data_IF_130383439122
#
_entry.id   IF_130383439122
#
_cell.length_a   1.000
_cell.length_b   1.000
_cell.length_c   1.000
_cell.angle_alpha   90.00
_cell.angle_beta   90.00
_cell.angle_gamma   90.00
#
_symmetry.space_group_name_H-M   'P 1'
#
loop_
_entity.id
_entity.type
_entity.pdbx_description
1 polymer ?
#
# COMPACT_ATOMS: atom_id res chain seq x y z
N UNK A 1 2.17 -29.44 38.15
CA UNK A 1 2.84 -28.51 36.75
C UNK A 1 1.67 -27.33 35.86
N UNK A 2 0.15 -27.06 36.43
CA UNK A 2 -0.07 -26.39 35.43
C UNK A 2 -0.15 -24.58 36.04
N UNK A 3 0.63 -24.22 37.14
CA UNK A 3 1.11 -23.21 37.47
C UNK A 3 2.07 -22.76 36.89
N UNK A 4 3.07 -23.31 36.19
CA UNK A 4 4.41 -22.89 35.33
C UNK A 4 4.00 -22.49 33.58
N UNK A 5 2.94 -23.15 32.92
CA UNK A 5 2.85 -23.08 32.06
C UNK A 5 2.03 -21.53 31.65
N UNK A 6 1.89 -21.27 30.65
CA UNK A 6 1.50 -19.95 29.93
C UNK A 6 -0.56 -20.16 29.79
N UNK A 7 -1.43 -19.87 30.03
CA UNK A 7 -2.53 -20.10 30.00
C UNK A 7 -3.40 -21.08 29.35
N UNK A 8 -2.51 -20.12 27.59
CA UNK A 8 -3.48 -21.14 26.35
C UNK A 8 -2.52 -22.76 26.33
N UNK A 9 -1.69 -22.49 26.90
CA UNK A 9 -1.15 -24.47 27.39
C UNK A 9 -2.18 -25.39 27.87
N UNK A 10 -3.14 -24.60 28.68
CA UNK A 10 -3.88 -25.31 29.68
C UNK A 10 -4.70 -26.67 29.59
N UNK A 11 -5.20 -26.28 28.07
CA UNK A 11 -5.98 -27.24 27.41
C UNK A 11 -4.82 -28.12 26.95
N UNK A 12 -3.98 -27.89 26.27
CA UNK A 12 -2.40 -28.96 26.13
C UNK A 12 -2.45 -29.75 26.92
N UNK A 13 -2.04 -29.77 28.18
CA UNK A 13 -1.55 -30.03 29.65
C UNK A 13 -2.95 -30.79 29.93
N UNK A 14 -4.27 -30.44 29.91
CA UNK A 14 -5.17 -31.51 30.16
C UNK A 14 -5.35 -32.59 29.29
N UNK A 15 -5.13 -32.53 27.57
CA UNK A 15 -4.79 -33.92 26.94
C UNK A 15 -3.79 -34.10 27.21
N UNK A 16 -2.80 -34.45 28.20
CA UNK A 16 -1.45 -34.94 28.14
C UNK A 16 -2.01 -36.22 29.48
N UNK A 17 -2.95 -35.29 30.56
CA UNK A 17 -3.22 -35.90 31.50
C UNK A 17 -4.46 -37.37 31.38
N UNK A 18 -5.20 -36.93 30.12
CA UNK A 18 -5.70 -38.57 29.16
C UNK A 18 -5.30 -39.39 29.11
N UNK A 19 -3.80 -39.38 28.60
CA UNK A 19 -3.13 -40.48 28.29
C UNK A 19 -2.44 -41.14 29.25
N UNK A 20 -3.05 -42.32 29.02
CA UNK A 20 -2.45 -43.63 29.76
C UNK A 20 -1.04 -44.42 29.14
N UNK A 21 -1.18 -44.67 28.10
CA UNK A 21 0.20 -45.23 27.37
C UNK A 21 1.78 -44.23 27.53
N UNK A 22 2.79 -44.92 28.53
CA UNK A 22 3.84 -44.22 28.82
C UNK A 22 4.64 -43.68 27.54
N UNK A 23 4.64 -44.32 26.78
CA UNK A 23 5.30 -43.87 25.13
C UNK A 23 4.52 -42.79 25.00
N UNK A 24 3.43 -42.91 24.32
CA UNK A 24 2.77 -41.81 24.24
C UNK A 24 2.57 -40.35 24.98
N UNK A 25 2.87 -40.61 25.87
CA UNK A 25 2.47 -39.33 27.21
C UNK A 25 3.91 -38.51 27.11
N UNK A 26 4.90 -39.58 27.33
CA UNK A 26 6.40 -39.06 26.84
C UNK A 26 6.75 -38.36 25.79
N UNK A 27 6.28 -38.57 24.33
CA UNK A 27 5.77 -37.83 22.99
C UNK A 27 4.99 -36.63 23.36
N UNK A 28 4.15 -36.55 23.87
CA UNK A 28 3.11 -35.39 23.80
C UNK A 28 3.94 -34.58 24.77
N UNK A 29 4.03 -34.82 26.52
CA UNK A 29 5.21 -34.31 26.89
C UNK A 29 6.36 -33.21 26.45
N UNK A 30 6.81 -34.17 25.18
CA UNK A 30 7.59 -33.18 24.67
C UNK A 30 7.80 -32.10 23.59
N UNK A 31 6.39 -32.99 23.00
CA UNK A 31 5.62 -31.74 22.28
C UNK A 31 5.32 -30.64 22.67
N UNK A 32 4.57 -30.64 24.50
CA UNK A 32 4.37 -29.55 25.00
C UNK A 32 5.43 -28.85 25.72
N UNK A 33 6.77 -29.58 25.96
CA UNK A 33 7.82 -28.63 26.57
C UNK A 33 8.62 -27.64 25.02
N UNK A 34 8.06 -28.40 23.94
CA UNK A 34 8.56 -27.79 22.86
C UNK A 34 7.98 -26.21 22.30
N UNK A 35 6.43 -26.16 22.43
CA UNK A 35 5.96 -25.28 22.40
C UNK A 35 6.15 -24.08 23.24
N UNK A 36 6.10 -24.70 24.56
CA UNK A 36 6.62 -23.77 26.09
C UNK A 36 7.99 -22.84 25.52
N UNK A 37 8.98 -23.82 25.00
CA UNK A 37 9.97 -22.87 24.59
C UNK A 37 9.80 -22.20 23.81
N UNK A 38 8.49 -22.01 22.35
CA UNK A 38 8.62 -21.07 21.59
C UNK A 38 7.72 -20.19 22.22
N UNK A 39 6.96 -20.23 23.58
CA UNK A 39 6.35 -19.24 24.34
C UNK A 39 7.56 -18.21 24.90
N UNK A 40 8.30 -18.93 26.05
CA UNK A 40 9.44 -18.49 26.59
C UNK A 40 10.08 -17.04 25.47
N UNK A 41 10.62 -17.95 24.22
CA UNK A 41 11.04 -17.15 23.08
C UNK A 41 10.42 -15.98 22.58
N UNK A 42 8.92 -16.18 22.21
CA UNK A 42 8.11 -14.99 22.38
C UNK A 42 7.85 -14.27 23.23
N UNK A 43 8.00 -14.59 24.52
CA UNK A 43 7.35 -13.57 25.92
C UNK A 43 9.09 -12.86 25.80
N UNK A 44 10.34 -13.39 25.75
CA UNK A 44 11.61 -12.63 25.84
C UNK A 44 11.65 -11.65 24.80
N UNK A 45 10.93 -11.82 23.26
CA UNK A 45 11.02 -11.35 22.05
C UNK A 45 10.49 -9.72 22.83
N UNK A 46 8.63 -9.66 23.05
CA UNK A 46 7.98 -9.41 23.45
C UNK A 46 8.41 -8.09 24.71
N UNK A 47 9.34 -8.76 25.35
CA UNK A 47 9.49 -8.10 26.97
C UNK A 47 10.61 -7.27 26.57
N UNK A 48 11.79 -7.80 25.50
CA UNK A 48 12.78 -6.50 24.96
C UNK A 48 12.38 -5.48 23.97
N UNK A 49 11.00 -6.03 23.28
CA UNK A 49 10.84 -5.59 22.67
C UNK A 49 10.51 -3.25 22.51
N UNK A 50 10.23 -3.15 23.51
CA UNK A 50 10.50 -1.77 24.23
C UNK A 50 11.44 -0.97 24.47
N UNK A 51 12.28 -1.68 24.73
CA UNK A 51 13.41 -1.33 25.17
C UNK A 51 14.50 -0.91 23.47
N UNK A 52 14.38 -2.33 22.65
CA UNK A 52 14.88 -2.14 21.47
C UNK A 52 14.05 -1.04 20.41
N UNK A 53 13.13 -0.87 20.68
CA UNK A 53 12.33 0.41 20.22
C UNK A 53 12.81 1.54 20.61
N UNK A 54 13.19 1.91 21.40
CA UNK A 54 13.67 3.10 22.18
C UNK A 54 14.83 3.24 21.69
N UNK A 55 15.49 2.80 21.54
CA UNK A 55 17.47 2.79 21.19
C UNK A 55 17.60 2.37 19.93
N UNK A 56 16.40 1.48 19.02
CA UNK A 56 17.02 1.83 17.47
C UNK A 56 17.08 2.77 16.28
N UNK A 57 16.39 3.78 16.70
CA UNK A 57 17.00 5.12 15.51
C UNK A 57 18.26 5.25 16.04
N UNK A 58 18.20 5.72 17.37
CA UNK A 58 19.96 6.22 17.38
C UNK A 58 20.91 4.89 16.84
N UNK A 59 20.67 4.07 17.26
CA UNK A 59 22.02 2.48 16.91
C UNK A 59 21.96 2.97 15.39
N UNK A 60 20.56 2.86 14.38
CA UNK A 60 21.10 2.71 13.03
C UNK A 60 21.19 4.15 12.75
N UNK A 61 21.37 5.37 12.97
CA UNK A 61 22.13 6.67 12.94
C UNK A 61 23.25 6.60 13.06
N UNK A 62 23.77 6.01 14.00
CA UNK A 62 25.26 5.67 14.66
C UNK A 62 25.92 5.04 13.52
N UNK A 63 25.27 3.75 13.27
CA UNK A 63 25.77 2.69 12.30
C UNK A 63 25.93 3.31 10.63
N UNK A 64 24.81 3.88 10.41
CA UNK A 64 24.93 4.89 9.20
C UNK A 64 25.41 5.79 9.43
N UNK A 65 25.73 6.38 9.96
CA UNK A 65 27.18 7.42 10.29
C UNK A 65 28.86 6.88 9.93
N UNK A 66 28.41 5.75 10.66
CA UNK A 66 29.93 4.77 10.46
C UNK A 66 30.41 4.50 8.68
N UNK A 67 28.99 4.21 8.13
CA UNK A 67 29.51 4.14 7.18
C UNK A 67 29.74 5.25 6.08
N UNK A 68 29.22 6.26 6.39
CA UNK A 68 29.31 7.61 5.71
C UNK A 68 30.70 7.86 5.81
N UNK A 69 31.57 7.90 7.16
CA UNK A 69 32.43 8.17 7.51
C UNK A 69 33.58 7.60 6.55
N UNK A 70 33.50 6.40 6.12
CA UNK A 70 33.91 5.65 5.58
C UNK A 70 33.83 5.74 3.96
N UNK A 71 32.99 6.12 3.55
CA UNK A 71 32.50 6.16 2.14
C UNK A 71 31.29 8.16 2.31
N UNK A 72 32.43 8.90 2.12
CA UNK A 72 31.26 10.28 2.09
C UNK A 72 30.43 10.21 0.99
N UNK A 73 30.73 9.77 -0.19
CA UNK A 73 29.94 9.30 -1.90
C UNK A 73 28.62 8.21 -1.93
N UNK A 74 28.35 7.77 -0.40
CA UNK A 74 27.39 7.15 -0.35
C UNK A 74 26.01 6.96 -0.80
N UNK A 75 25.48 8.67 -0.79
CA UNK A 75 24.10 8.87 -0.62
C UNK A 75 23.98 9.35 -2.34
N UNK A 76 24.23 8.59 -3.55
CA UNK A 76 24.43 9.40 -4.91
C UNK A 76 23.04 8.70 -5.50
N UNK A 77 22.69 7.56 -5.18
CA UNK A 77 20.94 7.35 -5.35
C UNK A 77 19.77 7.63 -4.86
N UNK A 78 20.36 7.85 -2.91
CA UNK A 78 19.15 8.81 -2.27
C UNK A 78 19.20 10.17 -3.10
N UNK A 79 20.37 10.90 -3.35
CA UNK A 79 20.20 12.01 -4.03
C UNK A 79 19.43 11.97 -5.32
N UNK A 80 19.83 11.63 -6.11
CA UNK A 80 19.35 10.88 -7.56
C UNK A 80 17.50 10.75 -7.54
N UNK A 81 17.33 10.29 -5.98
CA UNK A 81 15.75 9.79 -6.16
C UNK A 81 15.12 10.84 -5.16
N UNK A 82 15.36 11.95 -4.51
CA UNK A 82 15.05 13.33 -4.02
C UNK A 82 15.11 14.38 -5.35
N UNK A 83 16.25 14.10 -6.19
CA UNK A 83 16.14 15.01 -7.57
C UNK A 83 14.84 15.01 -8.33
N UNK A 84 14.77 13.74 -8.33
CA UNK A 84 13.94 13.14 -9.64
C UNK A 84 12.12 13.61 -8.99
N UNK A 85 12.21 13.45 -7.66
CA UNK A 85 11.04 13.56 -6.46
C UNK A 85 10.81 15.07 -6.63
N UNK A 86 11.60 16.06 -6.86
CA UNK A 86 11.85 17.70 -6.56
C UNK A 86 11.31 17.89 -8.55
N UNK A 87 11.57 17.18 -9.09
CA UNK A 87 11.50 17.44 -10.89
C UNK A 87 9.63 16.81 -10.93
N UNK A 88 9.25 16.26 -10.22
CA UNK A 88 7.91 15.68 -10.25
C UNK A 88 6.69 15.83 -9.74
N UNK A 89 7.25 17.24 -9.29
CA UNK A 89 6.68 17.95 -8.35
C UNK A 89 6.51 19.54 -9.26
N UNK A 90 7.54 19.96 -9.87
CA UNK A 90 7.88 21.04 -10.47
C UNK A 90 7.40 20.81 -11.76
N UNK A 91 7.14 19.65 -12.39
CA UNK A 91 6.96 19.39 -13.88
C UNK A 91 5.33 19.69 -13.62
N UNK A 92 4.52 20.28 -14.20
CA UNK A 92 3.43 19.96 -14.77
C UNK A 92 2.75 18.95 -15.84
N UNK A 93 2.07 18.03 -14.84
CA UNK A 93 1.70 16.92 -15.71
C UNK A 93 0.99 16.86 -16.93
N UNK A 94 1.34 16.90 -18.24
CA UNK A 94 0.62 17.07 -19.64
C UNK A 94 -0.96 15.92 -19.95
N UNK A 95 -1.42 15.75 -19.39
CA UNK A 95 -3.09 15.00 -19.58
C UNK A 95 -4.07 15.15 -18.52
N UNK A 96 -4.85 15.58 -19.00
CA UNK A 96 -5.82 16.20 -19.44
C UNK A 96 -6.45 17.26 -20.27
N UNK A 97 -7.46 16.40 -21.14
CA UNK A 97 -8.43 17.61 -21.92
C UNK A 97 -9.12 18.11 -21.06
N UNK A 98 -9.60 19.05 -20.69
CA UNK A 98 -10.77 19.96 -20.17
C UNK A 98 -11.94 19.33 -20.41
N UNK A 99 -13.05 18.89 -20.04
CA UNK A 99 -14.27 19.35 -20.44
C UNK A 99 -15.06 19.75 -19.17
N UNK A 100 -16.24 20.80 -19.09
CA UNK A 100 -16.75 21.79 -18.60
C UNK A 100 -18.01 21.13 -17.72
N UNK A 101 -18.15 21.40 -16.46
CA UNK A 101 -19.51 21.85 -15.85
C UNK A 101 -20.19 20.43 -14.81
N UNK A 102 -19.89 21.16 -13.47
CA UNK A 102 -20.70 21.23 -12.77
C UNK A 102 -20.60 19.13 -11.63
N UNK A 103 -20.28 18.88 -10.40
CA UNK A 103 -21.07 19.56 -9.02
C UNK A 103 -19.93 19.46 -8.32
N UNK A 104 -20.48 20.53 -7.33
CA UNK A 104 -19.06 20.59 -6.24
C UNK A 104 -19.44 19.30 -5.38
N UNK A 105 -18.44 18.74 -4.71
CA UNK A 105 -18.28 18.29 -3.44
C UNK A 105 -16.76 18.55 -3.04
N UNK A 106 -16.56 18.62 -1.71
CA UNK A 106 -15.85 19.93 -0.57
C UNK A 106 -14.66 19.58 -0.69
N UNK A 107 -13.37 20.27 -0.81
CA UNK A 107 -12.27 20.24 -0.66
C UNK A 107 -11.28 19.45 0.04
N UNK A 108 -10.41 18.85 -1.11
CA UNK A 108 -9.29 19.29 -0.20
C UNK A 108 -8.50 20.29 -1.23
N UNK A 109 -8.21 21.73 -0.40
CA UNK A 109 -8.08 22.61 -0.99
C UNK A 109 -6.40 22.43 -0.74
N UNK A 110 -6.35 22.80 -2.03
CA UNK A 110 -5.15 23.66 -3.11
C UNK A 110 -5.45 24.90 -2.95
N UNK A 111 -4.78 25.17 -2.32
CA UNK A 111 -4.46 27.33 -3.10
C UNK A 111 -4.61 27.12 -4.58
N UNK A 112 -5.89 27.33 -5.22
CA UNK A 112 -5.94 27.82 -6.17
C UNK A 112 -5.69 29.41 -6.53
N UNK A 113 -4.12 29.91 -6.12
CA UNK A 113 -3.95 31.31 -6.08
C UNK A 113 -3.60 31.48 -7.75
N UNK A 114 -4.00 31.91 -8.31
CA UNK A 114 -4.25 32.65 -10.10
C UNK A 114 -3.40 34.18 -9.47
N UNK A 115 -2.09 33.87 -9.88
CA UNK A 115 -0.78 35.07 -9.30
C UNK A 115 0.65 34.10 -9.13
N UNK A 116 1.07 34.93 -10.59
CA UNK A 116 2.92 34.60 -10.40
C UNK A 116 3.19 34.69 -8.82
N UNK A 117 3.86 33.41 -7.92
CA UNK A 117 4.62 33.46 -7.18
C UNK A 117 4.80 31.97 -6.77
N UNK A 118 6.84 31.81 -7.61
CA UNK A 118 7.00 30.65 -6.95
C UNK A 118 6.83 30.20 -5.58
N UNK A 119 5.96 29.38 -5.12
CA UNK A 119 5.61 28.97 -3.81
C UNK A 119 7.05 28.12 -3.27
N UNK A 120 7.66 28.11 -2.52
CA UNK A 120 8.75 27.45 -2.48
C UNK A 120 8.95 25.64 -1.81
N UNK A 121 9.57 25.59 -3.18
CA UNK A 121 9.29 23.96 -2.99
C UNK A 121 9.29 23.38 -1.38
N UNK A 122 8.16 22.61 -0.82
CA UNK A 122 8.40 22.37 0.64
C UNK A 122 9.38 20.86 0.40
N UNK A 123 10.36 21.13 1.49
CA UNK A 123 11.25 19.79 1.37
C UNK A 123 10.44 18.30 1.92
N UNK A 124 9.72 18.53 2.20
CA UNK A 124 8.63 17.94 2.95
C UNK A 124 7.53 17.30 1.68
N UNK A 125 7.40 18.18 1.22
CA UNK A 125 6.27 17.26 0.07
C UNK A 125 7.61 16.47 -1.18
N UNK A 126 8.70 16.99 -1.45
CA UNK A 126 9.72 16.32 -1.80
C UNK A 126 10.05 15.13 -1.80
N UNK A 127 10.10 14.78 0.20
CA UNK A 127 10.28 13.61 0.57
C UNK A 127 9.38 12.45 0.21
N UNK A 128 7.76 13.09 0.77
CA UNK A 128 6.57 12.36 0.28
C UNK A 128 6.24 12.22 -1.05
N UNK A 129 6.54 12.68 -2.13
CA UNK A 129 6.50 12.58 -3.50
C UNK A 129 7.26 11.36 -3.70
N UNK A 130 8.70 11.35 -3.10
CA UNK A 130 9.69 10.65 -3.61
C UNK A 130 9.14 9.01 -2.66
N UNK A 131 8.76 9.20 -1.50
CA UNK A 131 8.18 7.91 -1.06
C UNK A 131 7.18 7.31 -1.66
N UNK A 132 6.20 7.78 -2.40
CA UNK A 132 5.15 7.50 -3.37
C UNK A 132 5.95 6.72 -4.63
N UNK A 133 6.99 7.15 -4.86
CA UNK A 133 7.69 7.02 -5.99
C UNK A 133 8.42 5.83 -5.86
N UNK A 134 8.55 5.55 -4.80
CA UNK A 134 9.08 4.24 -4.28
C UNK A 134 8.13 2.64 -4.50
N UNK A 135 6.76 3.11 -4.45
CA UNK A 135 5.63 2.64 -4.99
C UNK A 135 5.73 2.11 -6.47
N UNK A 136 6.00 2.38 -7.17
CA UNK A 136 6.34 2.35 -8.94
C UNK A 136 7.25 2.34 -9.07
N UNK A 137 8.47 1.66 -8.49
CA UNK A 137 10.06 1.48 -8.58
C UNK A 137 10.24 -0.02 -9.77
N UNK A 138 10.78 0.53 -10.23
CA UNK A 138 11.13 -0.99 -11.47
C UNK A 138 11.97 -2.08 -10.29
N UNK A 139 11.27 -3.06 -10.71
CA UNK A 139 11.85 -4.08 -9.28
C UNK A 139 13.30 -4.38 -10.12
N UNK A 140 13.54 -4.08 -11.30
CA UNK A 140 15.20 -4.58 -12.16
C UNK A 140 15.97 -3.53 -12.36
N UNK A 141 15.53 -2.62 -11.36
CA UNK A 141 16.66 -1.43 -11.73
C UNK A 141 17.59 -0.90 -9.96
N UNK A 142 18.45 -1.22 -10.37
CA UNK A 142 19.70 -1.75 -9.30
C UNK A 142 19.75 -0.29 -8.68
N UNK A 143 19.59 0.88 -9.04
CA UNK A 143 19.44 2.11 -8.64
C UNK A 143 18.85 2.54 -7.39
N UNK A 144 18.64 2.19 -6.19
CA UNK A 144 17.51 1.97 -5.58
C UNK A 144 18.34 3.30 -4.16
N UNK A 145 17.47 4.11 -3.57
CA UNK A 145 18.29 4.90 -2.48
C UNK A 145 18.82 4.25 -1.54
N UNK A 146 20.16 4.29 -0.86
CA UNK A 146 20.85 3.50 0.21
C UNK A 146 20.31 3.35 1.51
N UNK A 147 19.38 4.83 1.75
CA UNK A 147 18.86 4.84 2.63
C UNK A 147 17.77 3.97 2.86
N UNK A 148 17.18 3.17 2.09
CA UNK A 148 16.29 2.24 1.84
C UNK A 148 16.18 1.03 1.74
N UNK A 149 17.43 0.61 1.27
CA UNK A 149 18.07 -0.29 1.29
C UNK A 149 17.60 -1.81 2.14
N UNK A 150 17.50 -1.57 3.08
CA UNK A 150 17.28 -2.78 3.81
C UNK A 150 15.59 -3.09 4.14
N UNK A 151 14.80 -2.20 3.54
CA UNK A 151 13.14 -1.72 3.63
C UNK A 151 12.89 -2.30 1.76
N UNK A 152 13.47 -2.49 0.84
CA UNK A 152 13.39 -2.88 -0.37
C UNK A 152 12.54 -4.02 -0.58
N UNK A 153 13.06 -4.94 -0.19
CA UNK A 153 11.79 -6.49 -0.07
C UNK A 153 10.34 -6.15 0.10
N UNK A 154 10.71 -5.35 1.67
CA UNK A 154 9.20 -4.96 2.42
C UNK A 154 8.84 -3.42 1.18
N UNK A 155 9.28 -2.67 0.50
CA UNK A 155 8.79 -1.90 -0.54
C UNK A 155 7.78 -2.47 -1.69
N UNK A 156 8.71 -3.51 -1.75
CA UNK A 156 8.41 -3.82 -3.56
C UNK A 156 7.07 -5.34 -3.07
N UNK A 157 7.15 -5.38 -1.84
CA UNK A 157 5.87 -6.44 -1.64
C UNK A 157 4.76 -5.46 -1.19
N UNK A 158 4.68 -4.18 -1.13
CA UNK A 158 3.71 -3.18 -0.47
C UNK A 158 3.23 -3.11 -2.30
N UNK A 159 4.23 -2.31 -3.33
CA UNK A 159 3.79 -2.41 -4.58
C UNK A 159 3.02 -3.10 -5.33
N UNK A 160 3.36 -4.40 -5.01
CA UNK A 160 2.73 -5.64 -5.88
C UNK A 160 1.20 -5.74 -5.01
N UNK A 161 1.33 -5.43 -3.73
CA UNK A 161 -0.33 -5.47 -2.57
C UNK A 161 -1.21 -4.07 -3.35
N UNK A 162 -0.47 -3.07 -3.75
CA UNK A 162 -0.89 -1.97 -4.51
C UNK A 162 -1.57 -2.30 -5.70
N UNK A 163 -0.65 -3.19 -6.50
CA UNK A 163 -1.22 -3.27 -7.90
C UNK A 163 -2.22 -4.16 -8.07
N UNK A 164 -2.42 -5.16 -6.80
CA UNK A 164 -3.53 -6.44 -6.46
C UNK A 164 -4.68 -5.73 -6.57
N UNK A 165 -4.84 -4.35 -5.33
CA UNK A 165 -5.64 -3.63 -4.52
C UNK A 165 -6.37 -2.74 -5.92
N UNK A 166 -5.24 -2.53 -6.82
CA UNK A 166 -5.74 -1.46 -7.78
C UNK A 166 -7.02 -2.45 -8.83
N UNK A 167 -6.37 -3.57 -9.37
CA UNK A 167 -7.01 -4.38 -10.24
C UNK A 167 -8.31 -4.69 -8.99
N UNK A 168 -8.28 -5.41 -8.08
CA UNK A 168 -9.35 -5.56 -7.15
C UNK A 168 -10.49 -4.50 -7.41
N UNK A 169 -10.12 -3.33 -6.77
CA UNK A 169 -11.47 -1.81 -6.90
C UNK A 169 -11.33 -1.91 -8.38
N UNK A 170 -10.72 -1.88 -9.00
CA UNK A 170 -11.37 -1.79 -10.77
C UNK A 170 -12.63 -2.93 -10.79
N UNK A 171 -12.17 -4.13 -11.19
CA UNK A 171 -12.92 -5.56 -10.96
C UNK A 171 -14.18 -4.96 -10.15
N UNK A 172 -14.08 -4.52 -9.31
CA UNK A 172 -15.68 -4.15 -8.22
C UNK A 172 -16.24 -2.83 -8.58
N UNK A 173 -15.90 -2.46 -9.26
CA UNK A 173 -16.27 -0.84 -10.15
C UNK A 173 -17.16 -1.04 -11.09
N UNK A 174 -16.47 -2.27 -12.05
CA UNK A 174 -17.05 -2.54 -13.47
C UNK A 174 -17.98 -3.77 -13.08
N UNK A 175 -17.94 -3.89 -11.82
CA UNK A 175 -18.61 -5.28 -11.25
C UNK A 175 -20.14 -4.40 -10.90
N UNK A 176 -20.22 -3.31 -10.06
CA UNK A 176 -21.19 -2.89 -9.75
C UNK A 176 -21.98 -1.62 -10.29
N UNK A 177 -21.29 -1.39 -11.32
CA UNK A 177 -21.79 -0.65 -12.33
C UNK A 177 -22.95 -1.79 -13.42
N UNK A 178 -22.72 -2.90 -13.34
CA UNK A 178 -23.90 -3.65 -13.98
C UNK A 178 -24.47 -4.54 -12.88
N UNK A 179 -24.23 -4.59 -11.67
CA UNK A 179 -25.23 -5.38 -10.67
C UNK A 179 -26.10 -4.41 -10.05
N UNK A 180 -26.34 -3.26 -10.08
CA UNK A 180 -27.30 -2.19 -9.07
C UNK A 180 -26.62 -2.33 -7.64
N UNK A 181 -26.94 -1.31 -6.80
CA UNK A 181 -27.17 -0.79 -5.80
C UNK A 181 -27.32 -2.10 -4.53
N UNK A 182 -28.41 -2.56 -5.44
CA UNK A 182 -29.09 -3.82 -4.37
C UNK A 182 -27.65 -5.04 -3.89
N UNK A 183 -27.30 -5.23 -4.97
CA UNK A 183 -26.60 -6.44 -4.86
C UNK A 183 -25.27 -6.21 -4.21
N UNK A 184 -24.80 -4.72 -4.56
CA UNK A 184 -23.41 -4.58 -3.80
C UNK A 184 -23.69 -3.62 -2.01
N UNK A 185 -25.03 -3.96 -1.84
CA UNK A 185 -25.33 -3.55 -0.54
C UNK A 185 -25.31 -4.88 0.28
N UNK A 186 -25.14 -6.23 -0.25
CA UNK A 186 -24.75 -7.36 0.59
C UNK A 186 -23.09 -7.79 1.02
N UNK A 187 -23.21 -7.20 2.18
CA UNK A 187 -21.60 -7.54 2.26
C UNK A 187 -21.09 -9.61 1.90
N UNK A 188 -21.60 -10.10 2.33
CA UNK A 188 -21.65 -11.35 1.99
C UNK A 188 -21.14 -11.66 0.30
N UNK A 189 -21.94 -10.78 -0.43
CA UNK A 189 -22.03 -10.94 -1.88
C UNK A 189 -20.62 -10.25 -2.35
N UNK A 190 -20.31 -9.08 -1.48
CA UNK A 190 -19.51 -8.42 -2.17
C UNK A 190 -17.63 -8.88 -1.74
N UNK A 191 -17.78 -9.71 -0.52
CA UNK A 191 -16.84 -10.33 0.38
C UNK A 191 -16.32 -12.03 -0.63
N UNK A 192 -17.72 -12.27 -1.14
CA UNK A 192 -17.20 -13.72 -1.76
C UNK A 192 -16.80 -13.07 -3.12
N UNK A 193 -17.33 -11.96 -4.27
CA UNK A 193 -16.86 -11.38 -5.33
C UNK A 193 -14.80 -11.18 -4.99
N UNK A 194 -15.06 -10.52 -3.81
CA UNK A 194 -13.01 -10.13 -3.25
C UNK A 194 -12.24 -11.42 -3.03
N UNK A 195 -12.75 -12.70 -2.62
CA UNK A 195 -12.49 -13.57 -2.46
C UNK A 195 -11.82 -14.49 -4.02
N UNK A 196 -12.92 -14.31 -4.65
CA UNK A 196 -12.65 -14.71 -6.57
C UNK A 196 -11.62 -14.04 -7.11
N UNK A 197 -11.88 -12.80 -6.94
CA UNK A 197 -11.04 -11.59 -7.80
C UNK A 197 -9.65 -11.81 -7.29
N UNK A 198 -9.23 -11.88 -6.16
CA UNK A 198 -8.31 -12.04 -5.15
C UNK A 198 -7.38 -13.76 -5.66
N UNK A 199 -8.07 -14.57 -5.41
CA UNK A 199 -7.45 -15.72 -5.47
C UNK A 199 -7.27 -16.02 -6.83
N UNK A 200 -8.17 -15.53 -7.70
CA UNK A 200 -7.53 -15.08 -9.51
C UNK A 200 -6.55 -14.22 -9.86
N UNK A 201 -6.51 -13.33 -9.13
CA UNK A 201 -5.49 -11.99 -9.89
C UNK A 201 -3.93 -12.34 -9.25
N UNK A 202 -3.59 -13.52 -8.38
CA UNK A 202 -1.88 -13.77 -7.97
C UNK A 202 -1.03 -13.87 -9.04
N UNK A 203 -1.45 -14.04 -10.23
CA UNK A 203 -0.91 -14.28 -11.47
C UNK A 203 -0.64 -13.38 -12.73
N UNK A 204 -1.64 -12.29 -12.46
CA UNK A 204 -1.64 -11.25 -12.97
C UNK A 204 -0.80 -10.61 -13.46
N UNK A 205 0.76 -10.28 -13.07
CA UNK A 205 1.82 -9.53 -13.42
C UNK A 205 2.28 -10.84 -14.21
N UNK A 206 2.12 -11.55 -14.32
CA UNK A 206 2.83 -12.75 -15.07
C UNK A 206 1.69 -12.47 -16.46
N UNK A 207 0.93 -13.23 -16.23
CA UNK A 207 -0.06 -13.84 -17.25
C UNK A 207 -1.83 -12.54 -17.26
N UNK A 208 -1.66 -11.27 -17.32
CA UNK A 208 -2.63 -10.10 -17.11
C UNK A 208 -3.91 -10.80 -17.72
N UNK A 209 -4.20 -11.29 -19.42
CA UNK A 209 -4.49 -11.44 -20.25
C UNK A 209 -5.31 -12.56 -19.94
N UNK A 210 -4.96 -13.73 -19.40
CA UNK A 210 -5.52 -15.15 -19.10
C UNK A 210 -5.92 -14.51 -17.86
N UNK A 211 -5.33 -14.53 -16.58
CA UNK A 211 -6.25 -14.00 -15.46
C UNK A 211 -7.42 -12.98 -15.64
N UNK A 212 -7.41 -11.99 -16.57
CA UNK A 212 -8.72 -11.59 -16.44
C UNK A 212 -10.00 -11.73 -18.11
N UNK A 213 -9.49 -12.51 -18.71
CA UNK A 213 -10.46 -14.16 -18.97
C UNK A 213 -11.13 -14.64 -18.00
N UNK A 214 -10.60 -15.46 -16.95
CA UNK A 214 -10.69 -15.47 -15.94
C UNK A 214 -11.66 -15.03 -14.70
N UNK A 215 -11.59 -14.09 -14.23
CA UNK A 215 -11.80 -13.33 -13.69
C UNK A 215 -13.39 -12.77 -14.31
N UNK A 216 -13.16 -12.44 -15.14
CA UNK A 216 -14.42 -11.73 -16.14
C UNK A 216 -16.00 -13.02 -16.01
N UNK A 217 -15.47 -14.11 -16.33
CA UNK A 217 -15.94 -15.45 -16.44
C UNK A 217 -16.59 -15.45 -15.17
N UNK A 218 -15.85 -15.29 -14.62
CA UNK A 218 -16.15 -15.70 -12.73
C UNK A 218 -17.00 -14.71 -12.22
N UNK A 219 -16.56 -13.76 -12.62
CA UNK A 219 -17.21 -12.01 -11.28
C UNK A 219 -18.83 -12.46 -12.29
N UNK A 220 -18.94 -12.66 -13.76
CA UNK A 220 -19.99 -12.65 -14.64
C UNK A 220 -20.71 -13.61 -14.22
N UNK A 221 -20.11 -14.90 -13.79
CA UNK A 221 -21.23 -16.07 -13.47
C UNK A 221 -21.80 -15.43 -11.92
N UNK A 222 -21.04 -15.17 -10.75
CA UNK A 222 -21.39 -15.03 -9.57
C UNK A 222 -22.11 -13.70 -9.28
N UNK A 223 -22.24 -12.41 -10.43
CA UNK A 223 -23.22 -11.77 -10.79
C UNK A 223 -24.67 -12.30 -11.07
N UNK A 224 -24.57 -12.83 -11.91
CA UNK A 224 -25.97 -13.86 -12.22
C UNK A 224 -26.55 -14.52 -11.35
N UNK A 225 -25.78 -15.14 -10.46
CA UNK A 225 -25.96 -16.20 -9.27
C UNK A 225 -26.81 -15.15 -7.92
N UNK A 226 -26.35 -14.10 -7.67
CA UNK A 226 -26.80 -13.21 -6.95
C UNK A 226 -27.90 -12.72 -7.18
N UNK A 227 -28.49 -12.08 -8.70
CA UNK A 227 -29.36 -11.91 -8.86
C UNK A 227 -30.63 -12.87 -9.14
N UNK A 228 -30.03 -14.05 -9.33
CA UNK A 228 -31.31 -15.35 -9.21
C UNK A 228 -31.46 -15.09 -7.40
N UNK A 229 -30.49 -15.29 -6.35
CA UNK A 229 -30.73 -15.50 -5.25
C UNK A 229 -31.54 -14.38 -4.65
N UNK A 230 -31.45 -13.48 -5.35
CA UNK A 230 -32.38 -12.13 -4.31
C UNK A 230 -33.52 -11.88 -5.26
N UNK A 231 -34.13 -12.84 -6.72
CA UNK A 231 -35.21 -12.63 -7.56
C UNK A 231 -35.03 -11.64 -8.40
N UNK A 232 -33.88 -10.98 -8.89
CA UNK A 232 -33.77 -10.01 -9.72
C UNK A 232 -33.88 -10.39 -11.04
N UNK A 233 -34.27 -9.65 -11.96
CA UNK A 233 -33.91 -10.08 -13.41
C UNK A 233 -32.34 -10.45 -13.93
N UNK A 234 -32.18 -11.26 -14.31
CA UNK A 234 -30.63 -11.49 -14.96
C UNK A 234 -30.07 -10.15 -16.01
N UNK A 235 -29.20 -10.18 -16.25
CA UNK A 235 -28.68 -9.21 -16.98
C UNK A 235 -29.22 -9.94 -18.42
N UNK A 236 -29.36 -8.86 -18.98
CA UNK A 236 -29.52 -9.10 -20.51
C UNK A 236 -27.91 -9.35 -21.21
N UNK A 237 -28.28 -10.04 -22.55
CA UNK A 237 -26.87 -10.63 -23.08
C UNK A 237 -25.73 -10.00 -23.49
N UNK A 238 -26.20 -8.80 -24.05
CA UNK A 238 -25.32 -7.55 -24.51
C UNK A 238 -24.99 -7.07 -23.26
N UNK A 239 -25.65 -6.59 -21.95
CA UNK A 239 -24.97 -6.18 -21.05
C UNK A 239 -23.71 -7.22 -20.43
N UNK A 240 -24.45 -8.81 -20.22
CA UNK A 240 -22.87 -9.53 -20.26
C UNK A 240 -21.73 -9.35 -20.99
N UNK A 241 -21.91 -9.17 -22.07
CA UNK A 241 -21.23 -9.32 -23.25
C UNK A 241 -20.33 -7.88 -22.57
N UNK A 242 -20.54 -6.74 -22.45
CA UNK A 242 -20.05 -5.77 -22.09
C UNK A 242 -19.41 -5.28 -20.88
N UNK A 243 -20.28 -6.55 -20.14
CA UNK A 243 -19.75 -6.46 -18.57
C UNK A 243 -18.34 -7.15 -18.61
N UNK A 244 -18.15 -8.42 -19.56
CA UNK A 244 -16.69 -9.68 -20.02
C UNK A 244 -15.78 -8.41 -20.39
N UNK A 245 -16.07 -7.67 -21.78
CA UNK A 245 -15.49 -7.19 -22.29
C UNK A 245 -14.75 -5.59 -21.67
N UNK A 246 -15.64 -5.37 -20.41
CA UNK A 246 -15.06 -4.28 -19.81
C UNK A 246 -14.07 -4.19 -18.79
N UNK A 247 -14.81 -5.69 -18.39
CA UNK A 247 -13.25 -6.77 -17.00
C UNK A 247 -12.15 -7.04 -18.02
N UNK A 248 -12.18 -7.58 -19.37
CA UNK A 248 -10.86 -7.87 -19.82
C UNK A 248 -10.19 -6.40 -20.45
N UNK A 249 -10.69 -5.83 -20.48
CA UNK A 249 -9.95 -4.33 -20.77
C UNK A 249 -8.70 -3.65 -19.34
N UNK A 250 -9.71 -4.28 -18.56
CA UNK A 250 -8.56 -4.23 -17.25
C UNK A 250 -7.01 -4.41 -17.62
N UNK A 251 -6.82 -5.33 -18.04
CA UNK A 251 -5.76 -5.36 -18.60
C UNK A 251 -4.50 -4.21 -19.12
N UNK A 252 -5.38 -3.72 -20.08
CA UNK A 252 -4.64 -2.35 -20.98
C UNK A 252 -4.23 -1.25 -20.32
N UNK A 253 -2.61 -0.78 -20.50
CA UNK A 253 -2.29 0.20 -19.36
C UNK A 253 -2.62 1.13 -19.65
N UNK A 254 -3.94 1.62 -20.44
CA UNK A 254 -4.38 2.63 -20.72
C UNK A 254 -5.56 2.73 -20.65
N UNK A 255 -6.42 1.93 -19.71
CA UNK A 255 -7.59 2.20 -18.61
C UNK A 255 -7.74 2.67 -18.19
N UNK A 256 -8.96 3.74 -18.70
CA UNK A 256 -9.18 5.04 -17.50
C UNK A 256 -9.73 4.78 -16.37
N UNK A 257 -10.73 3.13 -16.09
CA UNK A 257 -10.90 2.89 -14.51
C UNK A 257 -9.78 2.63 -14.11
N UNK A 258 -8.49 1.61 -14.59
CA UNK A 258 -7.44 1.36 -13.82
C UNK A 258 -6.31 2.59 -13.22
N UNK A 259 -6.55 3.55 -14.13
CA UNK A 259 -5.75 4.79 -14.05
C UNK A 259 -6.54 5.72 -13.28
N UNK A 260 -7.61 5.79 -13.14
CA UNK A 260 -8.01 6.64 -12.02
C UNK A 260 -8.26 5.79 -10.53
N UNK A 261 -8.49 4.83 -10.25
CA UNK A 261 -8.63 4.08 -9.45
C UNK A 261 -6.98 4.41 -8.89
N UNK A 262 -6.00 3.78 -9.46
CA UNK A 262 -4.58 3.95 -9.13
C UNK A 262 -3.96 5.39 -8.37
N UNK A 263 -4.58 6.76 -9.44
CA UNK A 263 -4.67 7.90 -8.80
C UNK A 263 -4.94 7.99 -7.83
N UNK A 264 -6.82 7.07 -7.29
CA UNK A 264 -7.23 8.00 -5.55
C UNK A 264 -6.51 7.20 -4.82
N UNK A 265 -6.00 6.36 -4.95
CA UNK A 265 -5.20 5.51 -4.50
C UNK A 265 -3.91 6.04 -3.90
N UNK A 266 -3.39 6.69 -4.79
CA UNK A 266 -1.91 7.37 -4.59
C UNK A 266 -2.38 8.86 -3.77
N UNK A 267 -3.75 9.46 -3.91
CA UNK A 267 -3.86 10.51 -3.38
C UNK A 267 -4.36 10.34 -2.07
N UNK A 268 -4.85 8.96 -1.75
CA UNK A 268 -5.05 8.53 -0.13
C UNK A 268 -3.74 8.37 0.64
N UNK A 269 -2.68 7.56 -0.04
CA UNK A 269 -1.28 7.47 0.37
C UNK A 269 -0.49 8.87 0.60
N UNK A 270 -0.72 9.60 -0.27
CA UNK A 270 -0.34 11.05 -0.22
C UNK A 270 -0.87 12.13 1.31
N UNK A 271 -2.29 11.65 1.39
CA UNK A 271 -3.36 12.66 2.48
C UNK A 271 -2.81 11.57 3.52
N UNK A 272 -2.27 10.28 3.39
CA UNK A 272 -1.85 9.45 4.70
C UNK A 272 -0.75 10.48 5.73
N UNK A 273 0.17 10.61 4.42
CA UNK A 273 1.95 10.94 4.30
C UNK A 273 1.38 12.70 5.55
N UNK A 274 0.36 13.61 4.83
CA UNK A 274 0.85 14.65 5.21
C UNK A 274 0.02 14.98 6.28
N UNK A 275 -1.84 14.23 6.42
CA UNK A 275 -2.41 14.47 7.60
C UNK A 275 -2.56 13.28 8.82
N UNK A 276 -1.78 12.58 8.14
CA UNK A 276 -1.90 10.99 9.54
C UNK A 276 -3.17 10.01 8.46
N UNK A 277 -2.81 8.66 9.12
CA UNK A 277 -3.84 7.61 8.48
C UNK A 277 -5.43 8.34 9.43
N UNK A 278 -5.61 8.25 10.79
CA UNK A 278 -6.27 8.50 11.21
C UNK A 278 -7.51 10.01 10.41
N UNK A 279 -7.21 11.21 10.35
CA UNK A 279 -7.54 11.82 9.21
C UNK A 279 -7.63 11.64 8.02
N UNK A 280 -6.92 10.53 7.16
CA UNK A 280 -7.20 10.79 6.22
C UNK A 280 -8.33 9.29 5.59
N UNK A 281 -8.70 8.78 7.06
CA UNK A 281 -9.66 7.51 7.37
C UNK A 281 -11.19 8.01 6.99
N UNK A 282 -10.92 9.35 7.56
CA UNK A 282 -12.26 9.78 8.30
C UNK A 282 -13.05 10.80 6.48
N UNK A 283 -11.99 10.77 5.77
CA UNK A 283 -12.17 11.42 4.25
C UNK A 283 -11.73 10.59 3.45
N UNK A 284 -12.38 9.49 3.61
CA UNK A 284 -12.18 8.11 2.54
C UNK A 284 -12.56 8.33 1.53
N UNK A 285 -11.68 7.79 0.31
CA UNK A 285 -12.40 8.34 -1.40
C UNK A 285 -13.55 6.90 -1.43
N UNK A 286 -14.61 7.73 -1.54
CA UNK A 286 -15.96 6.79 -1.72
C UNK A 286 -16.35 5.69 -2.97
N UNK A 287 -14.99 6.41 -4.20
CA UNK A 287 -15.04 5.42 -4.83
C UNK A 287 -13.94 4.35 -5.04
N UNK A 288 -13.44 4.18 -3.69
CA UNK A 288 -12.62 2.83 -3.40
C UNK A 288 -13.04 2.35 -2.08
N UNK A 289 -14.59 2.35 -1.53
CA UNK A 289 -14.72 2.13 -0.10
C UNK A 289 -15.12 0.46 -0.27
N UNK A 290 -14.94 -0.33 -1.14
CA UNK A 290 -15.63 -1.29 -1.18
C UNK A 290 -13.87 -1.98 -0.84
N UNK A 291 -13.03 -1.85 -0.99
CA UNK A 291 -11.76 -1.54 -0.48
C UNK A 291 -10.84 -0.92 0.54
N UNK A 292 -11.93 -0.75 1.32
CA UNK A 292 -11.55 0.69 2.75
C UNK A 292 -10.81 -0.48 3.50
N UNK A 293 -11.08 -1.53 3.84
CA UNK A 293 -9.96 -2.42 5.02
C UNK A 293 -8.78 -2.64 4.51
N UNK A 294 -8.55 -3.40 3.36
CA UNK A 294 -7.47 -3.66 2.44
C UNK A 294 -6.36 -2.73 2.48
N UNK A 295 -7.16 -1.37 2.19
CA UNK A 295 -6.11 -0.45 1.73
C UNK A 295 -6.00 0.22 2.79
N UNK A 296 -6.89 0.34 3.95
CA UNK A 296 -5.59 0.63 5.08
C UNK A 296 -4.74 0.34 6.07
N UNK A 297 -4.88 -1.16 5.96
CA UNK A 297 -4.06 -2.08 6.20
C UNK A 297 -2.80 -1.85 5.39
N UNK A 298 -2.56 -1.45 4.00
CA UNK A 298 -1.43 -1.38 3.06
C UNK A 298 -1.04 0.11 3.79
N UNK A 299 -2.09 1.04 3.85
CA UNK A 299 -1.63 2.66 4.04
C UNK A 299 -1.05 2.59 5.49
N UNK A 300 -1.50 1.92 6.61
CA UNK A 300 -0.63 2.06 7.88
C UNK A 300 1.00 1.14 7.45
N UNK A 301 0.88 0.15 7.44
CA UNK A 301 2.77 -0.63 6.96
C UNK A 301 3.31 0.57 5.60
N UNK A 302 2.86 1.16 5.13
CA UNK A 302 3.68 2.21 4.14
C UNK A 302 3.93 3.65 5.60
N UNK A 303 3.00 3.91 5.72
CA UNK A 303 3.11 5.18 6.45
C UNK A 303 3.70 4.69 7.60
N UNK A 304 4.09 3.55 8.53
CA UNK A 304 5.23 3.31 9.31
C UNK A 304 6.61 2.79 9.05
N UNK A 305 6.34 2.26 8.07
CA UNK A 305 7.57 2.40 7.15
C UNK A 305 8.50 3.84 6.58
N UNK A 306 7.71 4.53 6.04
CA UNK A 306 8.05 5.94 5.61
C UNK A 306 8.46 6.56 7.09
N UNK A 307 8.05 6.84 8.03
CA UNK A 307 7.74 7.43 9.15
C UNK A 307 9.17 6.73 9.77
N UNK A 308 9.62 5.78 10.44
CA UNK A 308 10.66 4.79 10.45
C UNK A 308 11.76 5.91 9.82
N UNK A 309 11.72 5.52 8.65
CA UNK A 309 13.06 6.20 7.53
C UNK A 309 13.20 7.10 7.79
N UNK A 310 12.11 8.09 7.75
CA UNK A 310 11.92 9.88 8.18
C UNK A 310 12.86 9.96 9.54
N UNK A 311 12.38 9.23 10.61
CA UNK A 311 13.40 10.01 12.34
C UNK A 311 14.43 9.14 11.89
N UNK A 312 15.18 7.82 10.91
CA UNK A 312 16.31 7.23 11.07
C UNK A 312 17.27 8.55 10.03
N UNK A 313 16.98 8.47 8.59
CA UNK A 313 17.76 9.26 7.87
C UNK A 313 17.04 10.49 7.71
N UNK A 314 16.07 11.32 8.01
CA UNK A 314 16.09 12.91 7.80
C UNK A 314 17.17 13.90 7.96
N UNK A 315 18.23 13.49 9.05
CA UNK A 315 18.96 14.43 8.77
C UNK A 315 20.08 14.84 8.02
N UNK A 316 20.36 13.42 7.19
CA UNK A 316 20.75 13.31 5.85
C UNK A 316 20.08 13.80 5.02
N UNK A 317 18.37 13.34 4.70
CA UNK A 317 17.49 14.28 3.71
C UNK A 317 17.25 15.76 3.68
N UNK A 318 17.50 16.29 5.19
CA UNK A 318 17.47 17.55 5.14
C UNK A 318 18.89 18.33 4.36
N UNK A 319 20.37 17.66 4.59
CA UNK A 319 21.35 18.27 3.61
C UNK A 319 20.88 18.00 2.16
N UNK A 320 20.31 17.13 1.79
CA UNK A 320 20.25 16.53 0.39
C UNK A 320 19.39 17.74 -0.22
N UNK A 321 18.02 17.89 0.57
CA UNK A 321 16.92 18.81 -0.12
C UNK A 321 17.29 19.82 -0.01
N UNK A 322 18.26 20.60 1.09
CA UNK A 322 18.68 21.85 0.46
C UNK A 322 19.77 21.96 0.12
N UNK A 323 20.29 21.32 -0.68
CA UNK A 323 21.21 21.26 -1.87
C UNK A 323 20.50 20.84 -3.00
N UNK A 324 19.36 20.82 -3.19
CA UNK A 324 18.40 20.20 -4.26
C UNK A 324 17.46 21.76 -4.52
N UNK A 325 16.82 22.12 -3.53
CA UNK A 325 16.04 22.94 -3.39
C UNK A 325 16.63 24.64 -3.64
N UNK A 326 17.37 24.54 -2.54
CA UNK A 326 18.17 25.95 -3.03
C UNK A 326 18.99 26.45 -3.96
N UNK A 327 19.63 25.92 -5.28
CA UNK A 327 20.50 25.76 -6.14
C UNK A 327 18.86 26.27 -6.95
N UNK A 328 17.47 25.52 -7.11
CA UNK A 328 16.37 25.78 -7.92
C UNK A 328 16.02 27.48 -7.88
N UNK A 329 16.35 27.51 -6.96
CA UNK A 329 15.64 29.29 -6.79
C UNK A 329 16.59 30.42 -7.22
N UNK A 330 18.38 30.03 -7.10
CA UNK A 330 19.24 30.84 -7.77
C UNK A 330 18.56 31.00 -9.36
N UNK A 331 18.89 29.78 -9.93
CA UNK A 331 18.47 29.69 -11.67
C UNK A 331 17.22 30.56 -11.72
N UNK A 332 16.23 30.18 -10.96
CA UNK A 332 15.22 31.23 -11.43
C UNK A 332 15.21 32.87 -11.72
N UNK A 333 16.45 33.36 -10.59
CA UNK A 333 16.58 34.45 -10.47
C UNK A 333 17.13 35.25 -11.98
N UNK A 334 18.08 34.34 -12.56
CA UNK A 334 19.37 34.72 -13.46
C UNK A 334 18.48 34.11 -15.08
N UNK A 335 17.31 34.12 -14.96
CA UNK A 335 16.54 33.86 -16.33
C UNK A 335 15.62 35.27 -16.57
N UNK A 336 15.19 35.85 -15.16
CA UNK A 336 14.47 37.15 -15.38
C UNK A 336 15.23 38.19 -15.44
N UNK A 337 16.37 38.34 -15.69
CA UNK A 337 17.15 39.54 -15.48
C UNK A 337 18.45 39.60 -16.83
N UNK A 338 17.59 38.91 -17.87
CA UNK A 338 18.04 38.92 -19.75
C UNK A 338 17.44 39.47 -20.34
#
# INVERSE_FOLDING_TARGET
>A
MTLLCAPVRDEAIQKLEAITDPVQLLRGIFRVLGLMKMDMVNYTIQSFRPYLQEHSIQYEQAKFQELLDKQPSLLDYTTKWLTKAATDITTPCPSSPESPSSSRSVACSLPNGAGNNSEPLSPTMVLYQGYLNLLLWDPENEEFPETLLMDRTRLQEMAFQLHQLTVLASVLLVARSFSGEILFSSSEFVDRLKCITKALTEEFISRPEETMLSVSEQVSQEIHQGLKDMGLTTLSSENTASLLGQLQNITKKENCIRSIVDQRIRLFLKCCLLHGMQESLLHFPGGLILIERELAELGWKFLNLMHHNQQVFGPYYAEILKNIIHPAQAQETDVEHN
#
